data_IF_486260472078
#
_entry.id   IF_486260472078
#
_cell.length_a   1.000
_cell.length_b   1.000
_cell.length_c   1.000
_cell.angle_alpha   90.00
_cell.angle_beta   90.00
_cell.angle_gamma   90.00
#
_symmetry.space_group_name_H-M   'P 1'
#
loop_
_entity.id
_entity.type
_entity.pdbx_description
1 polymer ?
#
# COMPACT_ATOMS: atom_id res chain seq x y z
N UNK A 1 -5.93 26.60 -14.99
CA UNK A 1 -5.59 25.69 -14.45
C UNK A 1 -6.64 25.59 -13.07
N UNK A 2 -7.25 24.01 -13.28
CA UNK A 2 -8.39 23.63 -12.33
C UNK A 2 -7.70 22.99 -11.47
N UNK A 3 -8.08 23.01 -10.29
CA UNK A 3 -7.63 21.98 -9.15
C UNK A 3 -8.86 21.15 -8.36
N UNK A 4 -8.81 20.38 -8.29
CA UNK A 4 -9.52 18.81 -7.83
C UNK A 4 -8.76 18.43 -6.11
N UNK A 5 -9.78 19.15 -5.10
CA UNK A 5 -9.41 19.05 -3.97
C UNK A 5 -10.75 17.63 -3.02
N UNK A 6 -9.86 16.41 -2.88
CA UNK A 6 -10.35 15.41 -2.53
C UNK A 6 -10.26 15.56 -1.09
N UNK A 7 -11.22 15.52 0.09
CA UNK A 7 -11.13 15.43 1.56
C UNK A 7 -11.08 13.73 1.46
N UNK A 8 -9.95 13.34 2.03
CA UNK A 8 -10.03 12.05 2.55
C UNK A 8 -9.96 11.61 4.04
N UNK A 9 -10.59 12.73 4.74
CA UNK A 9 -10.69 13.26 5.96
C UNK A 9 -12.40 12.62 6.27
N UNK A 10 -12.77 13.62 7.18
CA UNK A 10 -14.09 13.18 8.02
C UNK A 10 -15.49 13.67 6.59
N UNK A 11 -15.96 13.03 6.01
CA UNK A 11 -17.02 13.53 5.50
C UNK A 11 -18.46 13.25 6.61
N UNK A 12 -18.40 14.72 7.37
CA UNK A 12 -19.74 14.57 8.03
C UNK A 12 -19.27 13.96 9.45
N UNK A 13 -19.44 14.10 10.50
CA UNK A 13 -19.22 13.64 12.05
C UNK A 13 -19.38 12.75 12.31
N UNK A 14 -17.96 12.09 12.06
CA UNK A 14 -18.13 10.73 13.11
C UNK A 14 -17.61 9.42 11.84
N UNK A 15 -17.27 10.19 10.54
CA UNK A 15 -16.60 8.69 9.56
C UNK A 15 -15.17 9.07 8.87
N UNK A 16 -14.48 8.04 9.32
CA UNK A 16 -12.86 8.13 8.90
C UNK A 16 -12.73 7.45 7.49
N UNK A 17 -12.67 7.76 6.24
CA UNK A 17 -12.75 7.22 4.75
C UNK A 17 -11.94 6.49 4.94
N UNK A 18 -11.43 5.55 5.33
CA UNK A 18 -10.43 4.30 5.38
C UNK A 18 -11.33 3.45 6.37
N UNK A 19 -12.53 3.96 6.94
CA UNK A 19 -13.49 2.80 7.23
C UNK A 19 -13.70 1.25 6.96
N UNK A 20 -13.61 0.37 7.87
CA UNK A 20 -13.45 -0.90 7.11
C UNK A 20 -15.73 -0.98 6.80
N UNK A 21 -16.37 -0.42 7.14
CA UNK A 21 -17.81 -0.47 6.98
C UNK A 21 -17.90 0.31 5.57
N UNK A 22 -17.35 0.98 4.83
CA UNK A 22 -17.23 2.15 3.81
C UNK A 22 -16.45 1.67 3.05
N UNK A 23 -15.94 0.92 2.79
CA UNK A 23 -15.04 0.67 1.36
C UNK A 23 -15.33 0.63 0.31
N UNK A 24 -16.40 0.12 0.17
CA UNK A 24 -16.63 0.05 -1.37
C UNK A 24 -17.67 1.79 -1.79
N UNK A 25 -18.03 2.45 -0.77
CA UNK A 25 -18.55 3.75 -1.04
C UNK A 25 -17.30 4.51 -1.42
N UNK A 26 -16.51 4.27 -0.41
CA UNK A 26 -14.92 5.08 -0.57
C UNK A 26 -14.50 4.62 -1.50
N UNK A 27 -14.13 3.71 -2.06
CA UNK A 27 -13.28 2.39 -3.67
C UNK A 27 -14.18 3.83 -4.57
N UNK A 28 -15.90 3.75 -4.42
CA UNK A 28 -16.38 4.46 -5.51
C UNK A 28 -15.88 5.89 -5.80
N UNK A 29 -15.94 6.28 -4.64
CA UNK A 29 -15.96 7.66 -4.14
C UNK A 29 -14.67 8.11 -5.38
N UNK A 30 -13.40 7.42 -4.61
CA UNK A 30 -11.97 7.91 -5.12
C UNK A 30 -11.98 7.53 -6.83
N UNK A 31 -12.79 6.29 -6.90
CA UNK A 31 -12.52 5.56 -8.25
C UNK A 31 -13.23 7.06 -9.56
N UNK A 32 -14.26 7.30 -8.88
CA UNK A 32 -15.15 8.61 -9.67
C UNK A 32 -14.28 9.55 -10.07
N UNK A 33 -14.53 10.42 -8.85
CA UNK A 33 -13.39 11.79 -8.91
C UNK A 33 -11.67 11.49 -9.70
N UNK A 34 -11.12 10.58 -9.24
CA UNK A 34 -9.68 10.15 -10.19
C UNK A 34 -9.75 9.88 -11.77
N UNK A 35 -10.85 9.30 -12.24
CA UNK A 35 -11.30 8.84 -13.75
C UNK A 35 -11.82 10.64 -14.36
N UNK A 36 -12.77 10.71 -13.24
CA UNK A 36 -13.68 11.84 -14.50
C UNK A 36 -12.45 13.57 -14.12
N UNK A 37 -11.50 13.42 -13.49
CA UNK A 37 -10.84 14.57 -13.04
C UNK A 37 -9.45 14.56 -13.70
N UNK A 38 -9.05 13.18 -14.25
CA UNK A 38 -7.61 12.97 -15.09
C UNK A 38 -7.78 12.69 -16.54
N UNK A 39 -9.43 12.53 -17.24
CA UNK A 39 -9.98 12.75 -18.28
C UNK A 39 -9.86 14.09 -18.85
N UNK A 40 -8.72 14.22 -20.35
CA UNK A 40 -8.70 15.73 -20.91
C UNK A 40 -9.70 16.13 -21.43
N UNK A 41 -10.76 15.35 -21.87
CA UNK A 41 -11.34 15.33 -22.68
C UNK A 41 -12.95 15.47 -21.72
N UNK A 42 -12.89 15.59 -20.38
CA UNK A 42 -13.99 15.97 -19.39
C UNK A 42 -14.23 17.36 -18.96
N UNK A 43 -14.80 17.75 -18.77
CA UNK A 43 -15.33 19.48 -18.04
C UNK A 43 -14.83 19.42 -17.02
N UNK A 44 -14.99 18.18 -16.42
CA UNK A 44 -13.94 18.50 -14.75
C UNK A 44 -12.54 17.97 -14.54
N UNK A 45 -11.28 18.18 -16.04
CA UNK A 45 -10.66 17.86 -16.20
C UNK A 45 -9.72 18.63 -15.26
N UNK A 46 -9.15 18.15 -13.86
CA UNK A 46 -8.03 19.32 -13.21
C UNK A 46 -6.41 18.68 -13.81
N UNK A 47 -5.76 20.21 -13.37
CA UNK A 47 -4.15 19.92 -13.85
C UNK A 47 -3.74 19.55 -12.12
N UNK A 48 -4.03 19.82 -11.38
CA UNK A 48 -3.26 19.64 -9.72
C UNK A 48 -4.57 18.87 -8.79
N UNK A 49 -3.49 18.26 -7.70
CA UNK A 49 -4.88 17.19 -6.90
C UNK A 49 -4.33 17.49 -5.72
N UNK A 50 -5.39 18.14 -4.97
CA UNK A 50 -4.96 18.13 -3.33
C UNK A 50 -5.79 17.14 -2.91
N UNK A 51 -5.43 16.42 -2.05
CA UNK A 51 -5.34 15.77 -1.24
C UNK A 51 -5.02 15.84 0.55
N UNK A 52 -6.67 16.39 0.87
CA UNK A 52 -6.65 16.60 2.35
C UNK A 52 -7.41 15.50 2.92
N UNK A 53 -6.16 15.43 3.97
CA UNK A 53 -6.08 13.95 4.99
C UNK A 53 -6.60 14.63 6.38
N UNK A 54 -6.42 15.87 6.73
CA UNK A 54 -6.90 16.28 8.36
C UNK A 54 -7.64 15.65 8.84
N UNK A 55 -7.56 15.33 10.09
CA UNK A 55 -8.69 14.73 10.56
C UNK A 55 -9.12 13.35 10.59
N UNK A 56 -8.41 12.54 9.38
CA UNK A 56 -8.63 10.88 9.52
C UNK A 56 -7.90 10.59 10.34
N UNK A 57 -8.98 9.87 11.48
CA UNK A 57 -8.39 8.90 12.37
C UNK A 57 -7.35 7.46 12.14
N UNK A 58 -7.69 7.15 10.62
CA UNK A 58 -7.04 5.85 10.30
C UNK A 58 -8.09 4.75 9.69
N UNK A 59 -7.68 3.75 10.09
CA UNK A 59 -8.52 2.56 9.67
C UNK A 59 -7.83 1.49 9.02
N UNK A 60 -8.71 0.67 7.88
CA UNK A 60 -8.49 -0.30 6.89
C UNK A 60 -6.91 -0.18 6.10
N UNK A 61 -5.49 -0.55 6.59
CA UNK A 61 -4.47 -0.23 6.02
C UNK A 61 -4.67 -0.48 4.38
N UNK A 62 -5.14 -1.62 3.72
CA UNK A 62 -5.57 -1.73 2.75
C UNK A 62 -6.28 -1.13 2.16
N UNK A 63 -7.38 -0.08 2.62
CA UNK A 63 -8.12 1.01 1.58
C UNK A 63 -7.37 1.87 1.42
N UNK A 64 -5.99 2.69 2.29
CA UNK A 64 -5.15 3.59 1.87
C UNK A 64 -4.49 3.43 0.61
N UNK A 65 -3.83 1.76 1.03
CA UNK A 65 -3.17 1.45 -0.13
C UNK A 65 -3.68 0.79 -1.17
N UNK A 66 -5.09 0.83 -1.55
CA UNK A 66 -5.51 0.72 -2.86
C UNK A 66 -5.62 1.80 -3.40
N UNK A 67 -5.90 2.71 -2.92
CA UNK A 67 -5.91 4.10 -3.42
C UNK A 67 -4.92 4.46 -4.01
N UNK A 68 -4.21 4.68 -3.42
CA UNK A 68 -2.64 4.76 -3.28
C UNK A 68 -2.63 4.36 -5.14
N UNK A 69 -2.37 3.39 -5.52
CA UNK A 69 -2.03 2.40 -6.74
C UNK A 69 -3.07 2.97 -7.25
N UNK A 70 -4.12 3.39 -7.29
CA UNK A 70 -5.43 4.28 -8.80
C UNK A 70 -4.74 5.10 -8.72
N UNK A 71 -4.13 6.34 -7.67
CA UNK A 71 -3.90 7.63 -7.28
C UNK A 71 -2.64 7.44 -7.83
N UNK A 72 -2.01 7.04 -7.74
CA UNK A 72 -0.11 7.06 -8.40
C UNK A 72 0.32 5.49 -9.00
N UNK A 73 -0.43 5.37 -10.13
CA UNK A 73 0.17 4.03 -10.76
C UNK A 73 1.78 4.03 -10.74
N UNK A 74 2.28 5.21 -11.36
CA UNK A 74 3.44 4.97 -11.82
C UNK A 74 4.47 4.28 -10.41
N UNK A 75 3.99 4.30 -9.51
CA UNK A 75 4.82 3.89 -7.94
C UNK A 75 5.35 2.23 -8.20
N UNK A 76 5.00 1.52 -9.46
CA UNK A 76 5.13 0.52 -9.22
C UNK A 76 5.29 -0.66 -8.17
N UNK A 77 4.34 -1.58 -8.74
CA UNK A 77 3.78 -2.71 -7.56
C UNK A 77 5.28 -3.55 -7.52
N UNK A 78 5.68 -3.63 -5.85
CA UNK A 78 4.57 -3.90 -5.27
C UNK A 78 4.88 -2.56 -4.31
N UNK A 79 4.26 -1.50 -3.57
CA UNK A 79 4.37 -0.82 -2.35
C UNK A 79 4.57 -1.52 -1.44
N UNK A 80 4.89 -3.09 -1.33
CA UNK A 80 4.35 -4.00 -0.21
C UNK A 80 5.90 -4.11 0.50
N UNK A 81 6.06 -4.06 1.87
CA UNK A 81 7.83 -4.23 2.25
C UNK A 81 8.09 -6.01 1.82
N UNK A 82 9.32 -5.82 1.30
CA UNK A 82 9.66 -7.47 0.76
C UNK A 82 10.56 -7.62 2.50
N UNK A 83 9.97 -8.50 2.57
CA UNK A 83 10.42 -9.11 3.89
C UNK A 83 11.26 -10.65 3.96
N UNK A 84 12.13 -10.80 4.83
CA UNK A 84 12.63 -11.79 4.92
C UNK A 84 12.74 -12.23 6.69
N UNK A 85 12.13 -13.96 7.11
CA UNK A 85 11.90 -14.00 8.44
C UNK A 85 13.24 -14.43 8.85
N UNK A 86 13.62 -14.74 10.06
CA UNK A 86 14.53 -15.96 10.88
C UNK A 86 14.04 -17.17 11.05
N UNK A 87 14.77 -17.91 10.87
CA UNK A 87 14.08 -19.64 11.23
C UNK A 87 13.95 -20.07 12.55
N UNK A 88 13.06 -19.75 13.08
CA UNK A 88 12.97 -19.78 14.88
C UNK A 88 11.82 -21.05 14.88
N UNK A 89 12.18 -21.43 15.97
CA UNK A 89 10.51 -22.37 16.82
C UNK A 89 9.52 -21.28 16.76
N UNK A 90 9.89 -20.28 17.44
CA UNK A 90 8.43 -18.96 17.49
C UNK A 90 8.28 -18.92 15.73
N UNK A 91 8.55 -18.82 14.95
CA UNK A 91 8.55 -17.77 13.60
C UNK A 91 8.09 -19.61 13.33
N UNK A 92 8.58 -20.59 13.40
CA UNK A 92 7.73 -21.51 12.49
C UNK A 92 6.50 -22.09 13.12
N UNK A 93 5.95 -21.52 14.23
CA UNK A 93 4.77 -21.53 14.84
C UNK A 93 3.88 -20.51 14.35
N UNK A 94 4.43 -19.21 14.02
CA UNK A 94 3.51 -18.49 13.50
C UNK A 94 3.25 -18.33 11.93
N UNK A 95 4.69 -18.88 11.23
CA UNK A 95 4.25 -19.22 10.12
C UNK A 95 3.43 -19.98 9.54
N UNK A 96 3.06 -21.13 10.68
CA UNK A 96 1.87 -21.98 9.69
C UNK A 96 0.42 -21.03 9.84
N UNK A 97 0.04 -20.34 10.41
CA UNK A 97 -0.70 -18.94 10.33
C UNK A 97 -0.99 -18.82 8.83
N UNK A 98 -0.01 -18.05 8.67
CA UNK A 98 0.49 -17.23 7.25
C UNK A 98 0.21 -18.06 6.35
N UNK A 99 0.93 -19.63 6.06
CA UNK A 99 0.84 -20.76 5.76
C UNK A 99 -0.63 -20.86 5.41
N UNK A 100 -1.97 -20.69 6.03
CA UNK A 100 -2.86 -21.16 6.61
C UNK A 100 -3.95 -20.31 5.52
N UNK A 101 -3.47 -19.05 5.92
CA UNK A 101 -4.21 -17.36 5.53
C UNK A 101 -3.60 -17.82 3.57
N UNK A 102 -2.31 -17.85 3.29
CA UNK A 102 -1.88 -17.86 1.98
C UNK A 102 -2.55 -19.05 1.42
N UNK A 103 -2.78 -20.08 2.13
CA UNK A 103 -4.03 -21.35 1.04
C UNK A 103 -5.06 -21.53 0.81
N UNK A 104 -5.72 -20.82 2.29
CA UNK A 104 -7.25 -21.55 2.42
C UNK A 104 -8.07 -19.62 2.43
N UNK A 105 -7.73 -19.24 2.97
CA UNK A 105 -8.11 -17.93 2.94
C UNK A 105 -7.38 -16.62 1.96
N UNK A 106 -6.82 -16.87 0.95
CA UNK A 106 -6.14 -15.75 -0.32
C UNK A 106 -7.17 -14.66 -0.57
N UNK A 107 -8.02 -14.64 -0.62
CA UNK A 107 -9.35 -13.78 -0.90
C UNK A 107 -9.88 -13.32 -0.10
N UNK A 108 -9.64 -12.80 1.01
CA UNK A 108 -9.51 -12.07 2.58
C UNK A 108 -8.78 -11.49 3.08
N UNK A 109 -7.06 -12.22 2.63
CA UNK A 109 -6.32 -12.16 3.61
C UNK A 109 -5.09 -11.54 3.33
N UNK A 110 -3.92 -10.87 3.76
CA UNK A 110 -2.48 -10.81 3.52
C UNK A 110 -2.43 -11.98 3.17
N UNK A 111 -1.18 -12.25 1.74
CA UNK A 111 -0.77 -13.55 1.17
C UNK A 111 0.73 -13.73 1.31
N UNK A 112 1.39 -14.52 1.88
CA UNK A 112 2.90 -14.73 0.81
C UNK A 112 3.40 -14.48 -0.48
N UNK A 113 3.43 -14.05 -0.94
CA UNK A 113 3.55 -13.96 -2.34
C UNK A 113 4.63 -13.81 -3.07
N UNK A 114 5.36 -14.54 -3.68
CA UNK A 114 6.55 -14.12 -4.86
C UNK A 114 6.75 -12.45 -5.18
N UNK A 115 8.25 -12.10 -4.70
CA UNK A 115 8.37 -10.73 -5.14
C UNK A 115 8.58 -10.25 -6.19
N UNK A 116 8.93 -10.83 -7.31
CA UNK A 116 9.14 -10.74 -8.52
C UNK A 116 7.58 -10.80 -9.94
N UNK A 117 6.60 -11.65 -9.57
CA UNK A 117 5.27 -11.78 -9.88
C UNK A 117 4.29 -12.28 -8.76
N UNK A 118 4.31 -11.76 -7.65
CA UNK A 118 3.11 -11.67 -6.74
C UNK A 118 2.17 -12.88 -6.69
N UNK A 119 2.76 -14.29 -7.01
CA UNK A 119 1.90 -15.43 -6.80
C UNK A 119 2.10 -15.88 -5.70
N UNK A 120 1.42 -16.47 -4.89
CA UNK A 120 1.07 -16.94 -3.96
C UNK A 120 2.01 -18.02 -3.77
N UNK A 121 2.82 -18.28 -2.74
CA UNK A 121 4.20 -18.49 -2.12
C UNK A 121 3.71 -19.75 -0.69
N UNK A 122 3.16 -20.54 -1.32
CA UNK A 122 2.63 -21.36 0.33
C UNK A 122 3.52 -21.94 1.10
N UNK A 123 4.83 -21.69 0.36
CA UNK A 123 5.75 -22.50 1.06
C UNK A 123 6.97 -21.89 1.69
N UNK A 124 7.08 -20.21 1.70
CA UNK A 124 7.86 -19.58 1.61
C UNK A 124 8.93 -19.41 2.76
N UNK A 125 8.14 -19.90 4.15
CA UNK A 125 8.89 -20.81 4.95
C UNK A 125 10.05 -21.53 4.78
N UNK A 126 9.64 -22.93 4.38
CA UNK A 126 10.23 -23.88 4.29
C UNK A 126 11.44 -24.11 3.04
N UNK A 127 10.90 -23.13 1.85
CA UNK A 127 12.01 -23.57 1.16
C UNK A 127 13.62 -22.67 1.23
N UNK A 128 14.68 -23.15 0.81
CA UNK A 128 15.51 -22.42 0.95
C UNK A 128 16.34 -22.73 2.22
N UNK A 129 17.71 -22.32 1.48
CA UNK A 129 19.07 -22.49 3.04
C UNK A 129 19.42 -21.46 3.08
N UNK A 130 19.29 -19.96 2.56
CA UNK A 130 19.47 -18.45 3.06
C UNK A 130 20.10 -18.51 4.18
N UNK A 131 21.08 -17.73 4.49
CA UNK A 131 21.51 -17.55 5.75
C UNK A 131 21.89 -15.96 5.88
N UNK A 132 21.77 -15.13 6.73
CA UNK A 132 22.42 -14.09 7.07
C UNK A 132 23.36 -13.95 8.47
N UNK A 133 24.35 -13.36 8.11
CA UNK A 133 25.86 -13.05 8.74
C UNK A 133 25.62 -11.51 9.53
N UNK A 134 25.52 -11.30 10.61
CA UNK A 134 25.49 -10.40 11.47
C UNK A 134 27.25 -9.85 11.94
N UNK A 135 28.24 -9.11 11.95
CA UNK A 135 29.16 -8.83 12.70
C UNK A 135 28.92 -7.75 13.90
N UNK A 136 29.92 -7.84 14.45
CA UNK A 136 29.96 -6.59 15.41
C UNK A 136 30.74 -5.26 14.70
N UNK A 137 30.03 -4.03 14.32
CA UNK A 137 30.65 -3.11 13.83
C UNK A 137 32.03 -2.52 14.67
N UNK A 138 32.54 -3.18 16.02
CA UNK A 138 33.94 -2.62 16.47
C UNK A 138 34.60 -3.82 16.44
N UNK A 139 34.18 -4.93 16.57
CA UNK A 139 34.50 -6.44 16.48
C UNK A 139 34.54 -7.20 15.26
N UNK A 140 35.39 -7.08 14.38
CA UNK A 140 34.89 -8.71 13.04
C UNK A 140 34.78 -9.83 13.45
N UNK A 141 35.42 -10.32 14.45
CA UNK A 141 35.65 -11.78 15.18
C UNK A 141 34.48 -11.71 16.42
N UNK A 142 33.41 -11.35 16.62
CA UNK A 142 32.21 -11.36 17.09
C UNK A 142 31.14 -11.07 15.93
N UNK A 143 30.47 -12.53 15.55
CA UNK A 143 29.23 -12.79 14.63
C UNK A 143 28.29 -13.88 14.63
N UNK A 144 26.99 -13.38 14.01
CA UNK A 144 26.45 -14.58 14.54
C UNK A 144 25.77 -14.74 13.15
N UNK A 145 25.81 -16.04 12.80
CA UNK A 145 25.15 -16.53 11.68
C UNK A 145 23.43 -17.32 11.52
N UNK A 146 22.71 -16.47 11.02
CA UNK A 146 21.01 -17.30 11.22
C UNK A 146 20.28 -17.91 10.06
N UNK A 147 19.49 -18.89 10.06
CA UNK A 147 19.08 -19.00 8.75
C UNK A 147 17.72 -18.20 8.85
N UNK A 148 17.67 -18.03 7.28
CA UNK A 148 16.03 -16.89 7.14
C UNK A 148 15.74 -17.28 5.71
N UNK A 149 14.41 -17.53 5.61
CA UNK A 149 13.75 -17.30 4.72
C UNK A 149 14.06 -16.70 3.30
N UNK A 150 13.50 -17.53 1.95
CA UNK A 150 13.92 -16.55 0.56
C UNK A 150 12.63 -15.12 0.92
N UNK A 151 13.00 -14.65 0.26
CA UNK A 151 12.18 -13.07 0.28
C UNK A 151 10.87 -13.33 -0.65
N UNK A 152 10.18 -12.47 0.54
CA UNK A 152 8.77 -12.55 0.23
C UNK A 152 8.29 -11.38 0.37
N UNK A 153 6.87 -11.13 -0.29
CA UNK A 153 5.68 -9.54 -0.03
C UNK A 153 4.57 -10.03 0.66
N UNK A 154 3.95 -9.86 1.65
CA UNK A 154 2.39 -10.25 2.23
C UNK A 154 1.68 -9.18 1.23
N UNK A 155 1.39 -10.02 0.44
CA UNK A 155 0.49 -8.92 -1.04
C UNK A 155 -0.82 -9.29 -0.57
N UNK A 156 -1.67 -8.06 -0.97
CA UNK A 156 -3.26 -8.55 -0.69
C UNK A 156 -4.00 -7.76 -2.06
N UNK A 157 -3.27 -7.73 -3.09
CA UNK A 157 -4.06 -7.08 -4.46
C UNK A 157 -4.95 -7.65 -5.43
N UNK A 158 -4.99 -9.17 -4.52
CA UNK A 158 -6.65 -10.07 -5.08
C UNK A 158 -7.34 -9.83 -4.45
N UNK A 159 -7.43 -9.08 -3.38
CA UNK A 159 -8.61 -8.20 -3.14
C UNK A 159 -8.70 -6.83 -3.32
N UNK A 160 -8.51 -6.11 -4.04
CA UNK A 160 -7.70 -4.97 -4.55
C UNK A 160 -9.14 -4.44 -5.53
N UNK A 161 -10.41 -3.91 -4.74
CA UNK A 161 -11.44 -3.22 -4.99
C UNK A 161 -11.80 -2.63 -6.49
N UNK A 162 -10.83 -1.83 -6.73
CA UNK A 162 -10.25 -0.91 -7.96
C UNK A 162 -9.47 -1.85 -9.41
N UNK A 163 -9.28 -3.34 -9.23
CA UNK A 163 -8.75 -4.21 -10.04
C UNK A 163 -9.79 -4.30 -11.54
N UNK A 164 -11.34 -4.46 -10.88
CA UNK A 164 -12.20 -4.70 -11.63
C UNK A 164 -12.77 -3.37 -12.15
N UNK A 165 -12.43 -2.53 -11.65
CA UNK A 165 -13.41 -0.91 -12.06
C UNK A 165 -12.35 -0.22 -13.13
N UNK A 166 -10.90 -0.80 -12.91
CA UNK A 166 -9.82 -0.18 -13.90
C UNK A 166 -9.23 -0.89 -14.63
N UNK A 167 -10.15 -2.24 -15.24
CA UNK A 167 -9.52 -3.05 -16.07
C UNK A 167 -9.76 -2.55 -17.66
N UNK A 168 -10.70 -1.67 -18.01
CA UNK A 168 -10.82 -1.12 -18.96
C UNK A 168 -9.52 0.15 -19.23
N UNK A 169 -9.21 0.81 -18.29
CA UNK A 169 -8.12 2.15 -17.98
C UNK A 169 -6.55 1.79 -18.01
N UNK A 170 -6.07 1.46 -19.12
CA UNK A 170 -4.80 1.46 -18.85
C UNK A 170 -4.08 2.34 -18.04
N UNK A 171 -3.60 1.67 -16.89
CA UNK A 171 -2.91 2.71 -15.55
C UNK A 171 -1.57 2.22 -15.53
N UNK A 172 -1.09 1.58 -16.29
CA UNK A 172 -0.16 0.48 -15.50
C UNK A 172 1.31 1.65 -15.82
N UNK A 173 1.76 1.76 -14.82
CA UNK A 173 3.02 2.75 -14.71
C UNK A 173 3.14 4.19 -15.41
N UNK A 174 1.73 4.84 -15.94
CA UNK A 174 1.16 5.62 -16.11
C UNK A 174 1.22 7.06 -14.95
N UNK A 175 1.96 8.06 -15.00
CA UNK A 175 1.59 9.01 -14.76
C UNK A 175 0.42 9.60 -14.20
N UNK A 176 -0.59 9.47 -13.69
CA UNK A 176 -2.16 10.76 -13.60
C UNK A 176 -1.95 11.99 -13.63
N UNK A 177 -0.94 12.06 -12.31
CA UNK A 177 -0.28 13.48 -11.77
C UNK A 177 1.06 13.69 -11.66
N UNK A 178 1.18 14.72 -11.91
CA UNK A 178 2.66 14.53 -11.81
C UNK A 178 3.30 14.95 -10.48
N UNK A 179 4.16 14.63 -9.87
CA UNK A 179 4.41 15.06 -8.03
C UNK A 179 4.37 16.45 -8.01
N UNK A 180 4.95 17.21 -8.71
CA UNK A 180 4.47 18.65 -8.44
C UNK A 180 3.36 19.28 -8.36
N UNK A 181 2.33 18.69 -8.74
CA UNK A 181 1.08 18.89 -9.21
C UNK A 181 0.19 18.45 -7.84
N UNK A 182 0.70 17.42 -6.95
CA UNK A 182 0.16 16.93 -5.87
C UNK A 182 0.70 17.48 -4.90
N UNK A 183 -0.72 18.03 -3.74
CA UNK A 183 -0.73 18.25 -2.53
C UNK A 183 -1.16 17.70 -2.21
N UNK A 184 -0.60 17.10 -0.32
CA UNK A 184 -1.18 16.26 0.51
C UNK A 184 -1.25 17.87 1.75
N UNK A 185 -2.28 18.04 2.48
CA UNK A 185 -2.84 18.59 3.49
C UNK A 185 -2.72 17.85 4.48
N UNK A 186 -1.76 17.72 5.56
CA UNK A 186 -2.42 16.84 6.67
C UNK A 186 -1.89 17.82 8.31
N UNK A 187 -2.63 17.62 9.47
CA UNK A 187 -2.05 17.95 10.65
C UNK A 187 -1.49 17.92 11.44
N UNK A 188 -0.58 16.68 10.87
CA UNK A 188 0.08 15.65 11.10
C UNK A 188 -0.58 15.10 12.78
N UNK A 189 -2.00 14.83 12.77
CA UNK A 189 -2.66 13.94 13.80
C UNK A 189 -3.33 12.67 13.00
N UNK A 190 -2.61 11.91 12.78
CA UNK A 190 -3.11 10.54 11.90
C UNK A 190 -2.34 9.57 12.66
N UNK A 191 -2.62 8.56 12.56
CA UNK A 191 -2.82 7.22 13.32
C UNK A 191 -3.15 6.05 11.96
N UNK A 192 -2.13 4.88 12.10
CA UNK A 192 -2.45 3.83 11.60
C UNK A 192 -2.37 4.02 10.16
N UNK A 193 -3.13 3.68 9.30
CA UNK A 193 -3.62 3.65 7.89
C UNK A 193 -3.56 5.45 7.07
N UNK A 194 -3.63 6.49 7.62
CA UNK A 194 -3.37 7.15 6.92
C UNK A 194 -1.93 7.86 7.46
N UNK A 195 -1.04 6.96 8.70
CA UNK A 195 0.39 7.08 8.45
C UNK A 195 1.01 6.54 7.77
N UNK A 196 0.33 5.17 7.65
CA UNK A 196 1.26 4.63 6.47
C UNK A 196 1.31 5.25 4.98
N UNK A 197 -0.11 5.73 4.56
CA UNK A 197 -0.55 6.37 3.86
C UNK A 197 0.56 7.24 3.02
N UNK A 198 0.54 8.55 4.11
CA UNK A 198 1.03 9.79 3.78
C UNK A 198 2.88 9.29 3.90
N UNK A 199 3.16 8.29 4.81
CA UNK A 199 4.41 7.58 4.20
C UNK A 199 5.41 7.04 3.15
N UNK A 200 4.34 6.26 2.37
CA UNK A 200 4.51 5.63 1.69
C UNK A 200 4.37 6.66 0.48
N UNK A 201 3.88 7.92 0.39
CA UNK A 201 4.02 9.05 -0.21
C UNK A 201 5.36 9.72 -0.60
N UNK A 202 5.12 10.26 0.82
CA UNK A 202 6.89 10.62 1.01
C UNK A 202 8.02 9.43 0.78
N UNK A 203 8.21 8.68 0.86
CA UNK A 203 9.24 7.35 0.46
C UNK A 203 9.40 7.55 -0.86
N UNK A 204 8.31 7.77 -1.71
CA UNK A 204 8.26 7.59 -3.19
C UNK A 204 8.12 9.25 -3.96
N UNK A 205 8.14 9.95 -3.30
CA UNK A 205 8.49 11.19 -3.67
C UNK A 205 7.06 11.74 -4.46
N UNK A 206 5.64 11.22 -4.38
CA UNK A 206 4.68 10.98 -5.10
C UNK A 206 3.94 12.31 -5.03
N UNK A 207 4.43 13.00 -4.14
CA UNK A 207 3.56 15.06 -3.56
C UNK A 207 4.56 15.57 -3.15
N UNK A 208 3.90 16.89 -2.99
CA UNK A 208 4.37 17.91 -1.92
C UNK A 208 3.80 17.84 -0.69
N UNK A 209 4.12 17.93 0.53
CA UNK A 209 3.62 18.25 1.67
C UNK A 209 2.96 19.29 1.89
N UNK A 210 1.90 19.70 2.52
CA UNK A 210 1.26 20.91 3.39
C UNK A 210 1.44 20.77 4.76
N UNK A 211 1.65 21.45 5.38
CA UNK A 211 1.30 21.22 7.54
C UNK A 211 0.44 22.46 7.90
#
# INVERSE_FOLDING_TARGET
MKTLIINIGILTQQRALFNYKLTDAFANYIYTYIREFTDTSSPYHCDRLILDVQGNSGGLIRCGRFALNLIFPQVGFPLYQIADTIKTELNNEMEKIDIFSTRFNYNQSEIASWVGNLTQKPNFYSIGSRTRKTVDVNDSSRWMTVNITYPYVLYMGNTDIYRNKTINWNLRRKELYSPQDVIIITDGNCASTCSQYIKHIGQKHLARFCL
#
